data_IF_600747804743
#
_entry.id   IF_600747804743
#
_cell.length_a   1.000
_cell.length_b   1.000
_cell.length_c   1.000
_cell.angle_alpha   90.00
_cell.angle_beta   90.00
_cell.angle_gamma   90.00
#
_symmetry.space_group_name_H-M   'P 1'
#
loop_
_entity.id
_entity.type
_entity.pdbx_description
1 polymer ?
#
# COMPACT_ATOMS: atom_id res chain seq x y z
N UNK A 1 13.07 14.35 19.02
CA UNK A 1 11.27 13.95 18.48
C UNK A 1 10.80 13.72 19.94
N UNK A 2 9.89 14.18 20.25
CA UNK A 2 8.73 14.31 21.12
C UNK A 2 8.23 12.61 20.91
N UNK A 3 7.74 12.14 21.79
CA UNK A 3 7.07 10.70 21.70
C UNK A 3 6.09 10.13 20.97
N UNK A 4 5.09 11.38 21.00
CA UNK A 4 4.04 11.93 20.29
C UNK A 4 4.33 11.88 18.89
N UNK A 5 4.89 12.34 18.50
CA UNK A 5 5.02 12.42 17.05
C UNK A 5 5.46 10.98 15.74
N UNK A 6 5.89 10.41 16.86
CA UNK A 6 6.23 8.67 16.54
C UNK A 6 4.69 8.20 16.25
N UNK A 7 3.97 8.18 17.08
CA UNK A 7 2.97 7.63 17.25
C UNK A 7 2.03 8.13 15.86
N UNK A 8 2.15 9.55 15.73
CA UNK A 8 1.47 10.57 14.61
C UNK A 8 1.91 9.69 13.26
N UNK A 9 2.96 9.52 13.00
CA UNK A 9 3.54 9.36 12.12
C UNK A 9 3.24 7.70 11.69
N UNK A 10 3.14 6.77 12.53
CA UNK A 10 2.57 5.37 12.45
C UNK A 10 1.53 5.26 12.18
N UNK A 11 0.75 5.90 13.08
CA UNK A 11 -0.75 6.04 12.63
C UNK A 11 -1.28 6.32 11.12
N UNK A 12 -0.46 7.62 10.72
CA UNK A 12 -0.79 8.26 9.10
C UNK A 12 0.12 6.51 8.24
N UNK A 13 0.93 6.46 8.83
CA UNK A 13 1.32 4.78 7.84
C UNK A 13 0.22 3.51 7.54
N UNK A 14 -0.20 3.23 8.66
CA UNK A 14 -1.04 2.46 9.31
C UNK A 14 -2.83 2.62 8.02
N UNK A 15 -2.92 4.36 8.25
CA UNK A 15 -4.09 4.45 7.26
C UNK A 15 -3.68 4.41 5.78
N UNK A 16 -2.66 4.81 5.59
CA UNK A 16 -2.36 5.03 4.21
C UNK A 16 -2.14 3.32 3.69
N UNK A 17 -1.34 2.68 4.22
CA UNK A 17 -1.33 1.08 3.87
C UNK A 17 -2.52 0.22 3.80
N UNK A 18 -3.50 1.18 4.83
CA UNK A 18 -5.00 0.23 4.78
C UNK A 18 -5.64 0.59 3.50
N UNK A 19 -5.38 1.69 3.50
CA UNK A 19 -6.22 2.60 1.62
C UNK A 19 -5.40 1.45 0.38
N UNK A 20 -4.04 1.60 0.32
CA UNK A 20 -3.12 0.80 -0.66
C UNK A 20 -3.74 -0.49 -0.36
N UNK A 21 -4.01 -1.19 0.45
CA UNK A 21 -4.57 -2.68 0.68
C UNK A 21 -6.05 -2.67 0.21
N UNK A 22 -7.48 -1.90 0.62
CA UNK A 22 -8.11 -1.95 0.10
C UNK A 22 -8.31 -2.06 -1.53
N UNK A 23 -7.47 -0.91 -1.85
CA UNK A 23 -7.40 -0.62 -3.16
C UNK A 23 -7.00 -2.04 -4.41
N UNK A 24 -5.66 -2.75 -3.75
CA UNK A 24 -5.73 -4.05 -4.10
C UNK A 24 -6.54 -4.99 -4.01
N UNK A 25 -7.65 -4.36 -3.44
CA UNK A 25 -8.39 -5.79 -2.84
C UNK A 25 -9.72 -5.56 -3.98
N UNK A 26 -9.98 -4.46 -4.03
CA UNK A 26 -11.43 -3.32 -5.25
C UNK A 26 -10.26 -3.98 -6.52
N UNK A 27 -9.23 -3.92 -6.79
CA UNK A 27 -8.77 -4.17 -8.23
C UNK A 27 -8.63 -5.58 -8.36
N UNK A 28 -8.50 -6.92 -7.30
CA UNK A 28 -9.06 -8.13 -7.53
C UNK A 28 -10.52 -8.76 -7.85
N UNK A 29 -11.27 -8.03 -6.92
CA UNK A 29 -12.71 -7.99 -7.16
C UNK A 29 -13.09 -7.98 -8.43
N UNK A 30 -12.42 -6.66 -8.77
CA UNK A 30 -12.70 -5.99 -10.32
C UNK A 30 -12.44 -6.99 -11.47
N UNK A 31 -11.10 -7.41 -10.90
CA UNK A 31 -10.72 -8.69 -12.30
C UNK A 31 -11.23 -9.88 -11.92
N UNK A 32 -11.84 -10.19 -10.86
CA UNK A 32 -12.29 -11.51 -10.77
C UNK A 32 -14.25 -11.18 -11.42
N UNK A 33 -14.92 -10.34 -10.83
CA UNK A 33 -15.88 -9.72 -12.15
C UNK A 33 -15.88 -9.95 -13.35
N UNK A 34 -14.82 -9.54 -13.95
CA UNK A 34 -14.17 -9.13 -15.46
C UNK A 34 -14.24 -10.70 -16.18
N UNK A 35 -13.77 -11.85 -15.10
CA UNK A 35 -13.11 -13.03 -15.05
C UNK A 35 -14.82 -14.14 -15.23
N UNK A 36 -15.59 -13.95 -14.73
CA UNK A 36 -17.26 -14.23 -14.66
C UNK A 36 -17.74 -13.68 -15.13
N UNK A 37 -17.26 -12.51 -16.47
CA UNK A 37 -18.42 -11.92 -17.63
C UNK A 37 -19.41 -11.37 -16.80
N UNK A 38 -19.23 -10.47 -15.36
CA UNK A 38 -20.28 -9.53 -14.93
C UNK A 38 -19.77 -8.20 -15.09
N UNK A 39 -18.94 -7.63 -15.71
CA UNK A 39 -18.70 -6.37 -16.39
C UNK A 39 -18.27 -6.32 -17.41
N UNK A 40 -17.95 -5.56 -18.02
CA UNK A 40 -17.44 -5.43 -19.41
C UNK A 40 -16.00 -4.41 -18.93
N UNK A 41 -14.80 -4.88 -20.41
CA UNK A 41 -13.77 -4.91 -20.52
C UNK A 41 -13.54 -3.22 -20.86
N UNK A 42 -14.10 -2.27 -21.09
CA UNK A 42 -14.43 -1.03 -21.00
C UNK A 42 -14.93 -0.43 -20.09
N UNK A 43 -15.61 -0.71 -18.76
CA UNK A 43 -16.06 -0.36 -17.81
C UNK A 43 -15.11 -0.58 -16.50
N UNK A 44 -14.32 -1.87 -16.66
CA UNK A 44 -13.55 -1.84 -15.70
C UNK A 44 -12.33 -0.92 -15.71
N UNK A 45 -11.83 -0.58 -17.44
CA UNK A 45 -10.69 -0.21 -17.36
C UNK A 45 -10.86 1.47 -17.35
N UNK A 46 -11.94 2.04 -17.19
CA UNK A 46 -13.06 3.56 -17.27
C UNK A 46 -12.74 4.10 -15.37
N UNK A 47 -13.05 2.44 -15.18
CA UNK A 47 -12.94 2.53 -13.17
C UNK A 47 -11.65 2.29 -12.79
N UNK A 48 -10.71 1.35 -13.38
CA UNK A 48 -9.21 1.45 -12.73
C UNK A 48 -8.14 2.39 -13.09
N UNK A 49 -8.22 2.84 -14.52
CA UNK A 49 -7.33 3.37 -15.17
C UNK A 49 -7.16 4.76 -13.67
N UNK A 50 -8.27 5.72 -13.69
CA UNK A 50 -7.95 7.25 -12.68
C UNK A 50 -7.57 6.58 -11.25
N UNK A 51 -7.29 5.09 -10.81
CA UNK A 51 -7.17 4.48 -9.46
C UNK A 51 -5.49 4.36 -9.60
N UNK A 52 -4.76 3.61 -10.63
CA UNK A 52 -3.36 3.43 -11.07
C UNK A 52 -2.32 4.64 -10.46
N UNK A 53 -3.09 6.31 -10.76
CA UNK A 53 -2.01 7.08 -10.61
C UNK A 53 -1.74 7.31 -9.14
N UNK A 54 -3.16 7.14 -7.95
CA UNK A 54 -2.69 7.66 -7.04
C UNK A 54 -2.38 6.23 -6.21
N UNK A 55 -2.61 4.88 -6.65
CA UNK A 55 -1.77 3.91 -6.10
C UNK A 55 -0.22 4.17 -6.03
N UNK A 56 0.20 4.76 -7.04
CA UNK A 56 1.32 4.84 -7.31
C UNK A 56 2.46 5.85 -6.67
N UNK A 57 1.46 6.98 -6.21
CA UNK A 57 2.42 8.29 -5.55
C UNK A 57 1.68 8.13 -4.14
N UNK A 58 0.64 6.69 -3.87
CA UNK A 58 0.68 6.42 -2.36
C UNK A 58 1.57 5.67 -1.70
N UNK A 59 1.92 4.09 -2.97
CA UNK A 59 3.26 3.47 -2.52
C UNK A 59 4.41 4.79 -2.54
N UNK A 60 5.12 5.50 -3.26
CA UNK A 60 6.17 6.36 -3.34
C UNK A 60 5.88 6.81 -1.85
N UNK A 61 4.66 7.79 -1.75
CA UNK A 61 4.50 8.82 -0.08
C UNK A 61 4.87 7.63 0.48
N UNK A 62 4.60 6.56 1.22
CA UNK A 62 4.62 5.88 1.95
C UNK A 62 6.16 5.26 2.45
N UNK A 63 6.90 4.96 0.95
CA UNK A 63 8.35 4.18 1.19
C UNK A 63 9.30 5.19 1.44
N UNK A 64 8.87 6.81 0.90
CA UNK A 64 9.83 8.09 1.18
C UNK A 64 9.48 8.49 2.90
N UNK A 65 8.21 8.18 3.18
CA UNK A 65 8.08 8.30 4.67
C UNK A 65 8.86 7.48 5.64
N UNK A 66 8.86 5.94 5.46
CA UNK A 66 9.88 5.37 5.88
C UNK A 66 11.50 5.81 6.04
N UNK A 67 11.75 6.31 4.61
CA UNK A 67 12.98 6.58 4.90
C UNK A 67 13.13 7.74 5.43
N UNK A 68 12.71 8.90 5.97
CA UNK A 68 12.96 9.71 6.31
C UNK A 68 12.55 9.92 7.79
N UNK A 69 12.07 8.35 8.20
CA UNK A 69 11.48 7.71 9.54
C UNK A 69 12.91 7.12 10.02
N UNK A 70 14.23 6.74 9.43
CA UNK A 70 15.17 6.12 9.69
C UNK A 70 15.06 4.62 9.68
N UNK A 71 14.03 4.35 9.20
CA UNK A 71 13.34 2.72 9.22
C UNK A 71 13.90 2.07 7.92
N UNK A 72 14.85 1.66 8.37
CA UNK A 72 15.76 0.89 7.34
C UNK A 72 14.57 -0.51 6.69
N UNK A 73 14.14 -1.14 7.59
CA UNK A 73 13.61 -2.77 7.87
C UNK A 73 12.35 -1.98 7.01
N UNK A 74 11.32 -1.31 7.26
CA UNK A 74 9.99 -0.89 6.64
C UNK A 74 10.13 -0.73 5.19
N UNK A 75 11.63 0.52 4.95
CA UNK A 75 11.52 0.93 3.41
C UNK A 75 11.92 -0.43 2.80
N UNK A 76 13.23 -1.13 3.49
CA UNK A 76 13.16 -2.49 1.97
C UNK A 76 11.96 -3.30 2.00
N UNK A 77 11.05 -3.48 3.20
CA UNK A 77 9.84 -4.46 2.90
C UNK A 77 8.69 -4.31 2.14
N UNK A 78 8.85 -2.10 1.69
CA UNK A 78 8.18 -1.78 0.43
C UNK A 78 8.70 -1.65 -0.56
N UNK A 79 10.08 -2.41 -0.76
CA UNK A 79 10.88 -2.27 -2.26
C UNK A 79 9.94 -3.03 -3.33
N UNK A 80 9.70 -4.29 -2.93
CA UNK A 80 8.76 -5.13 -3.90
C UNK A 80 7.57 -4.49 -4.48
N UNK A 81 6.69 -3.69 -3.48
CA UNK A 81 5.64 -2.77 -4.44
C UNK A 81 6.12 -2.13 -5.30
N UNK A 82 7.36 -0.97 -4.96
CA UNK A 82 7.93 -0.02 -5.19
C UNK A 82 8.39 -0.12 -6.35
N UNK A 83 9.51 -1.17 -6.65
CA UNK A 83 9.74 -1.80 -7.93
C UNK A 83 8.81 -2.30 -8.96
N UNK A 84 7.85 -2.96 -8.77
CA UNK A 84 6.92 -3.36 -9.43
C UNK A 84 6.11 -2.19 -10.43
N UNK A 85 5.78 -0.89 -9.52
CA UNK A 85 5.08 0.27 -9.97
C UNK A 85 6.18 1.14 -10.19
N UNK A 86 7.55 1.32 -10.36
CA UNK A 86 8.27 1.77 -10.94
C UNK A 86 8.75 1.06 -12.17
N UNK A 87 8.27 -0.08 -12.48
CA UNK A 87 8.57 -0.64 -13.24
C UNK A 87 7.23 -0.32 -14.94
N UNK A 88 6.31 -0.61 -13.86
CA UNK A 88 5.00 -0.02 -14.56
C UNK A 88 5.23 1.15 -15.31
N UNK A 89 5.59 2.37 -14.36
CA UNK A 89 6.12 3.87 -15.07
C UNK A 89 7.46 4.14 -16.01
N UNK A 90 7.84 3.28 -16.16
CA UNK A 90 9.10 3.27 -17.14
C UNK A 90 8.54 2.60 -18.36
N UNK A 91 7.67 1.60 -18.26
CA UNK A 91 7.18 0.74 -19.36
C UNK A 91 6.02 1.43 -20.12
N UNK A 92 5.50 2.43 -19.67
CA UNK A 92 3.89 3.51 -19.83
C UNK A 92 2.99 2.86 -19.91
N UNK A 93 3.02 1.60 -18.70
CA UNK A 93 1.96 0.58 -18.85
C UNK A 93 0.82 1.23 -18.00
N UNK A 94 0.90 2.36 -17.70
CA UNK A 94 -0.15 2.83 -16.57
C UNK A 94 -1.62 2.91 -17.23
N UNK A 95 -1.91 2.65 -18.49
CA UNK A 95 -2.82 2.26 -18.62
C UNK A 95 -3.38 1.33 -19.21
N UNK A 96 -4.69 0.94 -18.71
CA UNK A 96 -4.90 -0.73 -18.97
C UNK A 96 -5.87 -0.03 -20.34
N UNK A 97 -5.14 -1.21 -21.36
CA UNK A 97 -6.34 -1.61 -22.61
C UNK A 97 -7.13 -2.38 -22.56
N UNK A 98 -8.58 -1.55 -23.17
CA UNK A 98 -9.65 -2.62 -23.06
C UNK A 98 -9.53 -3.78 -23.93
N UNK A 99 -8.93 -3.43 -24.91
CA UNK A 99 -9.06 -4.90 -26.54
C UNK A 99 -8.00 -5.88 -25.87
N UNK A 100 -7.13 -6.34 -25.35
CA UNK A 100 -5.89 -6.90 -24.36
C UNK A 100 -6.36 -7.07 -23.14
N UNK A 101 -7.32 -6.89 -22.49
CA UNK A 101 -7.82 -7.21 -21.35
C UNK A 101 -7.43 -8.32 -20.42
N UNK A 102 -7.96 -9.27 -21.79
CA UNK A 102 -8.25 -10.55 -21.20
C UNK A 102 -7.38 -11.40 -21.19
N UNK A 103 -6.19 -11.07 -22.09
CA UNK A 103 -4.79 -11.71 -22.11
C UNK A 103 -3.77 -11.39 -21.53
N UNK A 104 -4.25 -9.92 -20.72
CA UNK A 104 -3.40 -9.62 -19.60
C UNK A 104 -4.06 -9.77 -18.28
N UNK A 105 -5.00 -10.30 -17.89
CA UNK A 105 -5.59 -10.55 -16.51
C UNK A 105 -4.87 -11.01 -16.03
N UNK A 106 -4.62 -12.55 -16.09
CA UNK A 106 -3.75 -13.54 -14.94
C UNK A 106 -2.63 -12.96 -14.69
N UNK A 107 -2.05 -11.89 -15.44
CA UNK A 107 -0.86 -11.56 -15.13
C UNK A 107 -0.90 -10.17 -13.87
N UNK A 108 -2.09 -9.56 -14.41
CA UNK A 108 -2.54 -8.19 -13.34
C UNK A 108 -3.05 -8.67 -12.36
N UNK A 109 -4.12 -9.67 -12.44
CA UNK A 109 -4.08 -10.10 -11.00
C UNK A 109 -2.89 -11.13 -10.29
N UNK A 110 -2.10 -11.71 -10.86
CA UNK A 110 -0.86 -12.05 -9.83
C UNK A 110 0.02 -10.69 -9.16
N UNK A 111 0.05 -9.67 -9.91
CA UNK A 111 0.86 -8.68 -9.76
C UNK A 111 -0.17 -7.62 -8.00
N UNK A 112 -1.21 -7.90 -8.60
CA UNK A 112 -2.16 -7.13 -7.26
C UNK A 112 -2.52 -8.00 -6.09
N UNK A 113 -2.12 -9.62 -6.20
CA UNK A 113 -1.97 -10.24 -5.12
C UNK A 113 -0.39 -10.36 -4.88
N UNK A 114 0.44 -10.22 -5.17
CA UNK A 114 1.52 -10.14 -4.57
C UNK A 114 2.01 -8.69 -4.28
N UNK A 115 1.26 -7.49 -4.62
CA UNK A 115 1.15 -6.32 -4.04
C UNK A 115 1.01 -6.18 -2.56
N UNK A 116 -0.84 -6.92 -2.60
CA UNK A 116 -1.72 -7.08 -1.58
C UNK A 116 -1.13 -7.90 -0.36
N UNK A 117 -0.38 -8.89 -0.68
CA UNK A 117 0.43 -10.06 0.87
C UNK A 117 1.72 -8.47 0.96
N UNK A 118 2.60 -8.17 -0.25
CA UNK A 118 3.38 -6.85 0.14
C UNK A 118 3.05 -6.07 1.44
N UNK A 119 2.14 -5.45 1.21
CA UNK A 119 1.02 -4.50 1.95
C UNK A 119 0.64 -4.57 3.00
N UNK A 120 0.46 -6.24 3.08
CA UNK A 120 -0.36 -7.12 4.95
C UNK A 120 1.12 -7.01 5.22
N UNK A 121 2.04 -7.91 4.83
CA UNK A 121 3.36 -7.83 6.17
C UNK A 121 4.11 -6.26 6.51
N UNK A 122 4.26 -5.74 5.23
CA UNK A 122 4.31 -4.26 5.95
C UNK A 122 3.37 -3.32 6.82
N UNK A 123 2.13 -4.00 6.72
CA UNK A 123 1.16 -3.21 7.50
C UNK A 123 1.17 -4.02 8.58
N UNK A 124 1.30 -5.38 9.17
CA UNK A 124 1.58 -6.03 10.45
C UNK A 124 2.93 -5.59 11.09
N UNK A 125 4.37 -4.98 9.96
CA UNK A 125 5.29 -4.50 10.75
C UNK A 125 4.69 -3.27 11.83
N UNK A 126 3.85 -2.20 10.88
CA UNK A 126 3.60 -1.02 10.89
C UNK A 126 3.00 -0.78 12.69
N UNK A 127 1.52 -1.96 12.79
CA UNK A 127 1.26 -2.49 13.83
C UNK A 127 2.01 -2.44 15.23
N UNK A 128 3.08 -3.39 14.86
CA UNK A 128 4.26 -3.66 15.74
C UNK A 128 4.96 -2.17 16.70
N UNK A 129 5.49 -1.72 15.53
CA UNK A 129 6.34 0.08 15.92
C UNK A 129 4.89 0.69 15.92
N UNK A 130 3.70 0.89 16.42
CA UNK A 130 2.59 1.98 16.45
C UNK A 130 2.43 1.36 17.91
N UNK A 131 2.32 -0.05 18.07
CA UNK A 131 1.99 -0.70 19.54
C UNK A 131 3.64 -0.17 20.57
N UNK A 132 4.89 -0.62 20.09
CA UNK A 132 6.04 -0.36 20.66
C UNK A 132 5.90 1.44 21.42
N UNK A 133 5.62 2.50 20.47
CA UNK A 133 5.67 3.86 20.69
C UNK A 133 4.54 3.90 21.28
N UNK A 134 3.30 3.49 21.30
CA UNK A 134 2.03 3.25 22.28
C UNK A 134 2.65 3.47 23.97
N UNK A 135 3.57 2.00 23.95
CA UNK A 135 3.78 1.22 25.20
C UNK A 135 4.94 2.31 25.62
N UNK A 136 5.95 3.00 24.97
CA UNK A 136 6.67 3.77 25.48
C UNK A 136 5.94 4.79 26.36
N UNK A 137 5.10 5.26 25.06
CA UNK A 137 5.09 6.49 25.79
C UNK A 137 4.40 6.63 26.95
N UNK A 138 3.24 5.59 27.33
CA UNK A 138 2.39 5.37 28.10
C UNK A 138 3.47 5.47 29.66
N UNK A 139 4.32 4.38 29.28
CA UNK A 139 5.44 4.58 30.30
C UNK A 139 5.97 5.26 30.77
N UNK A 140 6.55 6.30 29.75
CA UNK A 140 7.27 7.56 30.39
C UNK A 140 6.27 8.39 30.79
N UNK A 141 5.12 8.06 30.89
CA UNK A 141 3.74 8.56 31.70
C UNK A 141 3.46 8.63 32.92
N UNK A 142 4.10 7.17 33.24
CA UNK A 142 3.95 6.54 34.58
C UNK A 142 5.07 6.99 35.87
N UNK A 143 6.03 6.94 35.05
CA UNK A 143 7.33 7.07 35.77
C UNK A 143 7.22 8.97 36.39
N UNK A 144 6.60 9.85 35.34
CA UNK A 144 6.85 11.18 35.92
C UNK A 144 5.83 11.29 36.69
N UNK A 145 5.22 11.06 37.50
CA UNK A 145 3.75 11.21 38.52
C UNK A 145 4.36 10.38 39.89
N UNK A 146 5.54 9.56 39.80
CA UNK A 146 6.15 9.61 41.07
C UNK A 146 7.13 10.59 41.58
N UNK A 147 7.64 11.14 41.29
CA UNK A 147 8.51 12.92 41.84
C UNK A 147 7.96 13.62 41.38
#
# INVERSE_FOLDING_TARGET
MTGGMWIVLYSVLFLLLAGLMFLQVYYLISFNDLDHDLINSIEITRKLNPLVMPEIIASFVGQAMFLFTGNWLGFLLMIPASVINSRRMQLRQTKLDSTNIFVVLPRETRVAIIKLLNFVVVWVYVIVKLVMALVKSLSKGRYGRFR
#
